data_IF_291920988473
#
_entry.id   IF_291920988473
#
_cell.length_a   1.000
_cell.length_b   1.000
_cell.length_c   1.000
_cell.angle_alpha   90.00
_cell.angle_beta   90.00
_cell.angle_gamma   90.00
#
_symmetry.space_group_name_H-M   'P 1'
#
loop_
_entity.id
_entity.type
_entity.pdbx_description
1 polymer ?
#
# COMPACT_ATOMS: atom_id res chain seq x y z
N UNK A 1 9.35 -66.72 -16.78
CA UNK A 1 8.53 -65.68 -16.46
C UNK A 1 9.20 -64.65 -15.79
N UNK A 2 9.37 -63.72 -16.63
CA UNK A 2 10.65 -62.15 -15.85
C UNK A 2 9.01 -61.01 -16.01
N UNK A 3 8.68 -60.84 -14.46
CA UNK A 3 7.64 -60.22 -14.20
C UNK A 3 8.34 -58.48 -14.44
N UNK A 4 7.74 -57.54 -15.75
CA UNK A 4 8.23 -56.25 -15.88
C UNK A 4 8.01 -55.29 -14.54
N UNK A 5 8.99 -54.77 -14.57
CA UNK A 5 9.14 -53.64 -13.45
C UNK A 5 8.55 -52.40 -13.75
N UNK A 6 7.17 -52.25 -13.36
CA UNK A 6 6.69 -51.16 -13.28
C UNK A 6 6.85 -49.46 -13.09
N UNK A 7 8.19 -49.16 -13.60
CA UNK A 7 8.35 -48.20 -12.42
C UNK A 7 7.28 -46.63 -12.64
N UNK A 8 6.89 -46.35 -11.52
CA UNK A 8 6.26 -45.62 -11.11
C UNK A 8 6.30 -44.15 -11.18
N UNK A 9 5.94 -43.60 -12.80
CA UNK A 9 6.58 -42.29 -12.26
C UNK A 9 5.28 -41.44 -10.98
N UNK A 10 6.04 -40.89 -10.20
CA UNK A 10 5.28 -39.83 -9.58
C UNK A 10 5.48 -38.38 -10.23
N UNK A 11 4.50 -38.14 -10.54
CA UNK A 11 3.85 -36.71 -11.23
C UNK A 11 4.08 -36.28 -9.75
N UNK A 12 5.39 -35.06 -9.60
CA UNK A 12 5.35 -34.26 -8.16
C UNK A 12 4.34 -33.15 -9.17
N UNK A 13 3.15 -33.04 -8.40
CA UNK A 13 2.23 -32.02 -9.00
C UNK A 13 2.82 -30.90 -8.13
N UNK A 14 3.89 -30.21 -8.54
CA UNK A 14 4.22 -28.96 -8.07
C UNK A 14 3.15 -28.00 -8.11
N UNK A 15 2.29 -27.61 -6.73
CA UNK A 15 1.27 -26.69 -6.76
C UNK A 15 2.11 -25.25 -7.14
N UNK A 16 1.97 -25.09 -8.31
CA UNK A 16 2.53 -23.44 -8.46
C UNK A 16 1.39 -22.63 -7.68
N UNK A 17 1.85 -22.57 -6.33
CA UNK A 17 0.83 -21.15 -5.46
C UNK A 17 0.62 -20.25 -6.39
N UNK A 18 -0.11 -20.22 -6.73
CA UNK A 18 -0.87 -18.90 -7.67
C UNK A 18 -0.82 -17.79 -6.53
N UNK A 19 0.38 -17.27 -5.81
CA UNK A 19 0.15 -16.32 -4.63
C UNK A 19 -0.21 -15.25 -5.23
N UNK A 20 -1.65 -15.22 -5.76
CA UNK A 20 -2.60 -13.71 -5.69
C UNK A 20 -2.42 -13.36 -4.25
N UNK A 21 -2.55 -11.47 -5.00
CA UNK A 21 -2.27 -10.76 -4.04
C UNK A 21 -4.13 -10.43 -3.93
N UNK A 22 -4.45 -10.47 -2.44
CA UNK A 22 -6.23 -10.25 -2.13
C UNK A 22 -5.85 -8.32 -1.70
N UNK A 23 -6.78 -7.93 -2.71
CA UNK A 23 -6.98 -6.50 -2.68
C UNK A 23 -7.71 -5.79 -1.30
N UNK A 24 -7.50 -4.74 -1.00
CA UNK A 24 -7.60 -4.03 0.18
C UNK A 24 -8.06 -2.50 -0.51
N UNK A 25 -9.33 -2.69 -0.92
CA UNK A 25 -9.70 -1.18 -1.19
C UNK A 25 -9.64 -0.12 -0.69
N UNK A 26 -9.11 1.00 -1.19
CA UNK A 26 -8.34 2.41 -0.62
C UNK A 26 -10.31 3.28 0.02
N UNK A 27 -10.38 3.50 1.14
CA UNK A 27 -11.21 4.04 1.66
C UNK A 27 -10.95 5.87 2.00
N UNK A 28 -10.27 5.88 2.05
CA UNK A 28 -9.95 7.35 2.60
C UNK A 28 -9.58 8.82 1.25
N UNK A 29 -9.43 7.79 0.08
CA UNK A 29 -8.84 8.94 -0.81
C UNK A 29 -9.83 9.81 -1.06
N UNK A 30 -9.38 11.45 -1.37
CA UNK A 30 -10.51 12.19 -1.43
C UNK A 30 -11.80 12.38 0.12
N UNK A 31 -11.61 11.55 0.41
CA UNK A 31 -12.58 11.98 2.37
C UNK A 31 -12.11 12.78 2.64
N UNK A 32 -13.50 13.45 3.09
CA UNK A 32 -13.25 15.04 4.07
C UNK A 32 -12.30 14.16 5.65
N UNK A 33 -11.30 14.51 6.12
CA UNK A 33 -10.67 14.80 7.07
C UNK A 33 -11.04 15.83 7.92
N UNK A 34 -10.88 15.53 9.48
CA UNK A 34 -11.24 16.80 10.58
C UNK A 34 -10.24 16.96 11.60
N UNK A 35 -9.55 17.33 12.20
CA UNK A 35 -8.53 17.83 12.66
C UNK A 35 -8.64 18.78 14.38
N UNK A 36 -7.95 18.54 15.03
CA UNK A 36 -7.64 19.55 16.62
C UNK A 36 -7.60 20.95 16.31
N UNK A 37 -6.57 20.75 14.60
CA UNK A 37 -6.40 22.49 14.23
C UNK A 37 -6.51 22.39 13.01
N UNK A 38 -6.25 23.77 12.63
CA UNK A 38 -5.73 24.04 10.77
C UNK A 38 -7.15 23.52 9.87
N UNK A 39 -7.25 23.66 8.34
CA UNK A 39 -7.46 22.53 7.50
C UNK A 39 -6.21 21.51 7.05
N UNK A 40 -6.91 20.22 7.03
CA UNK A 40 -6.26 18.71 6.83
C UNK A 40 -7.08 18.01 5.73
N UNK A 41 -7.51 19.03 4.64
CA UNK A 41 -7.90 18.47 3.22
C UNK A 41 -6.91 17.69 2.52
N UNK A 42 -5.96 17.90 2.85
CA UNK A 42 -4.67 17.17 2.06
C UNK A 42 -4.15 16.08 2.84
N UNK A 43 -4.53 15.00 3.79
CA UNK A 43 -4.12 14.49 4.12
C UNK A 43 -5.09 13.31 3.36
N UNK A 44 -5.63 13.16 2.78
CA UNK A 44 -6.21 12.13 1.75
C UNK A 44 -6.22 12.31 0.31
N UNK A 45 -5.38 13.22 0.10
CA UNK A 45 -5.20 13.56 -1.57
C UNK A 45 -4.33 13.01 -2.38
N UNK A 46 -3.60 11.48 -1.76
CA UNK A 46 -2.20 10.62 -2.06
C UNK A 46 -1.18 12.50 -2.88
N UNK A 47 -0.75 13.12 -1.89
CA UNK A 47 0.02 14.21 -2.50
C UNK A 47 1.13 14.08 -1.30
N UNK A 48 2.45 13.27 -1.21
CA UNK A 48 3.73 13.35 -0.33
C UNK A 48 4.40 14.58 -0.59
N UNK A 49 5.02 14.89 0.39
CA UNK A 49 6.37 15.55 0.78
C UNK A 49 5.88 17.11 0.69
N UNK A 50 4.69 17.60 0.70
CA UNK A 50 4.08 18.83 0.29
C UNK A 50 3.29 19.52 1.69
N UNK A 51 2.44 20.32 1.62
CA UNK A 51 1.79 20.67 2.94
C UNK A 51 1.41 19.35 4.25
N UNK A 52 1.31 19.64 5.32
CA UNK A 52 2.21 18.84 6.49
C UNK A 52 0.56 19.25 7.21
N UNK A 53 0.23 18.70 8.24
CA UNK A 53 -0.41 18.74 9.49
C UNK A 53 1.01 18.71 10.39
N UNK A 54 0.80 20.29 11.33
CA UNK A 54 1.54 20.21 12.45
C UNK A 54 1.05 19.09 13.63
N UNK A 55 2.24 17.90 14.36
CA UNK A 55 1.34 17.16 15.50
C UNK A 55 2.34 18.13 16.79
N UNK A 56 1.56 18.71 18.07
CA UNK A 56 1.46 18.61 19.10
C UNK A 56 1.07 17.64 19.85
N UNK A 57 1.39 17.46 21.48
CA UNK A 57 0.68 16.87 21.98
C UNK A 57 -0.97 17.65 22.31
N UNK A 58 -1.93 16.46 22.39
CA UNK A 58 -3.53 16.46 22.04
C UNK A 58 -3.85 16.85 20.53
N UNK A 59 -3.20 16.44 19.61
CA UNK A 59 -3.44 16.34 18.53
C UNK A 59 -4.76 15.35 18.07
N UNK A 60 -4.83 15.41 16.90
CA UNK A 60 -5.89 14.80 16.53
C UNK A 60 -6.53 14.63 15.02
N UNK A 61 -6.51 13.43 14.28
CA UNK A 61 -7.09 13.57 13.06
C UNK A 61 -8.07 12.46 12.99
N UNK A 62 -9.26 12.82 11.98
CA UNK A 62 -10.38 11.95 12.35
C UNK A 62 -10.79 12.22 10.59
N UNK A 63 -11.20 10.86 10.39
CA UNK A 63 -11.68 10.75 8.71
C UNK A 63 -13.01 9.89 9.02
N UNK A 64 -13.70 10.60 7.78
CA UNK A 64 -15.41 9.94 7.33
C UNK A 64 -14.67 8.66 6.51
N UNK A 65 -14.52 7.49 6.79
CA UNK A 65 -14.20 6.65 5.49
C UNK A 65 -15.86 6.04 5.38
N UNK A 66 -16.63 5.71 5.98
CA UNK A 66 -17.73 5.45 5.57
C UNK A 66 -18.08 4.00 6.30
N UNK A 67 -19.47 3.57 5.90
CA UNK A 67 -19.58 2.25 6.76
C UNK A 67 -19.98 0.77 6.12
N UNK A 68 -19.68 -0.38 6.41
CA UNK A 68 -19.45 -1.68 5.67
C UNK A 68 -18.49 -2.22 5.99
N UNK A 69 -17.25 -1.65 5.98
CA UNK A 69 -16.42 -2.59 6.40
C UNK A 69 -16.15 -3.02 7.76
N UNK A 70 -16.00 -4.30 7.74
CA UNK A 70 -15.46 -4.94 9.62
C UNK A 70 -14.13 -5.07 10.13
N UNK A 71 -13.09 -4.44 9.17
CA UNK A 71 -11.73 -4.30 9.49
C UNK A 71 -11.13 -3.32 8.18
N UNK A 72 -10.40 -2.48 9.15
CA UNK A 72 -9.67 -1.26 8.13
C UNK A 72 -8.40 -1.19 8.34
N UNK A 73 -7.10 -0.82 7.33
CA UNK A 73 -5.66 -0.97 7.70
C UNK A 73 -5.70 0.65 7.37
N UNK A 74 -5.01 0.88 8.75
CA UNK A 74 -4.74 2.75 8.70
C UNK A 74 -3.97 3.06 8.52
N UNK A 75 -3.01 3.60 7.80
CA UNK A 75 -1.71 3.95 7.07
C UNK A 75 -1.22 5.42 7.50
N UNK A 76 -0.34 5.98 7.94
CA UNK A 76 -0.06 7.26 8.25
C UNK A 76 1.16 7.29 7.98
N UNK A 77 1.54 9.10 7.08
CA UNK A 77 2.96 9.39 6.47
C UNK A 77 3.34 10.32 7.04
N UNK A 78 4.93 10.65 7.37
CA UNK A 78 4.87 11.99 7.68
C UNK A 78 6.03 12.36 6.72
N UNK A 79 6.17 13.52 6.26
CA UNK A 79 7.15 13.77 4.81
C UNK A 79 8.62 13.99 5.31
N UNK A 80 9.04 13.71 6.99
CA UNK A 80 10.15 13.66 6.85
C UNK A 80 11.11 12.18 6.24
N UNK A 81 12.43 12.60 5.76
CA UNK A 81 13.37 12.13 4.41
C UNK A 81 13.50 10.57 5.84
N UNK A 82 13.99 10.88 6.75
CA UNK A 82 14.59 9.35 7.36
C UNK A 82 13.41 8.90 7.55
N UNK A 83 13.02 6.85 7.84
CA UNK A 83 12.10 6.41 8.58
C UNK A 83 11.89 6.39 10.15
N UNK A 84 13.66 6.44 10.84
CA UNK A 84 13.82 6.96 11.96
C UNK A 84 15.24 7.06 12.33
N UNK A 85 15.47 7.99 13.48
CA UNK A 85 16.82 8.09 13.84
C UNK A 85 17.52 7.52 14.81
N UNK A 86 16.21 6.12 15.51
CA UNK A 86 16.88 5.49 16.48
C UNK A 86 16.84 3.58 15.97
N UNK A 87 16.27 2.97 14.82
CA UNK A 87 16.24 2.12 14.25
C UNK A 87 17.43 2.30 13.63
N UNK A 88 18.25 1.29 13.91
CA UNK A 88 19.34 0.98 12.79
C UNK A 88 20.48 2.45 12.72
N UNK A 89 20.37 2.74 14.55
CA UNK A 89 20.77 4.17 14.39
C UNK A 89 21.64 5.03 13.77
N UNK A 90 21.06 5.58 12.48
CA UNK A 90 22.25 6.33 10.93
C UNK A 90 22.89 7.65 11.64
N UNK A 91 23.68 6.76 12.91
CA UNK A 91 24.94 7.95 13.48
C UNK A 91 25.04 9.11 12.90
N UNK A 92 25.94 9.29 12.06
CA UNK A 92 26.01 10.33 11.08
C UNK A 92 24.88 11.03 10.57
N UNK A 93 23.71 10.79 9.92
CA UNK A 93 22.63 10.76 9.02
C UNK A 93 21.21 11.22 9.72
N UNK A 94 21.14 11.26 11.08
CA UNK A 94 19.86 11.48 12.09
C UNK A 94 19.37 13.09 11.61
N UNK A 95 18.34 12.79 11.54
CA UNK A 95 17.56 14.54 11.49
C UNK A 95 17.10 14.88 12.07
N UNK A 96 17.18 14.63 13.82
CA UNK A 96 16.35 14.77 14.80
C UNK A 96 14.77 15.01 13.99
N UNK A 97 13.85 13.94 14.17
CA UNK A 97 12.48 13.95 13.53
C UNK A 97 11.85 14.20 15.02
N UNK A 98 10.81 14.95 14.50
CA UNK A 98 9.56 14.53 15.46
C UNK A 98 8.56 13.53 14.76
N UNK A 99 8.28 12.98 15.81
CA UNK A 99 7.14 11.80 15.13
C UNK A 99 6.01 11.71 16.07
N UNK A 100 5.25 11.31 15.76
CA UNK A 100 3.69 10.74 16.58
C UNK A 100 4.64 9.59 17.60
N UNK A 101 4.57 10.10 18.98
CA UNK A 101 5.35 9.03 19.86
C UNK A 101 4.18 8.04 20.62
N UNK A 102 3.38 8.59 21.27
CA UNK A 102 1.66 8.09 21.55
C UNK A 102 0.77 8.70 21.53
N UNK A 103 -0.08 7.24 20.47
CA UNK A 103 -1.21 7.77 20.43
C UNK A 103 -2.31 6.38 20.15
N UNK A 104 -3.55 6.81 19.88
CA UNK A 104 -4.74 5.40 20.06
C UNK A 104 -5.18 5.95 18.16
N UNK A 105 -5.73 4.93 17.88
CA UNK A 105 -6.41 4.95 17.05
C UNK A 105 -8.06 4.22 17.65
N UNK A 106 -9.20 5.11 17.14
CA UNK A 106 -10.42 5.47 17.48
C UNK A 106 -11.06 4.91 16.57
N UNK A 107 -12.17 4.17 16.72
CA UNK A 107 -13.41 4.26 15.42
C UNK A 107 -15.12 5.11 16.41
N UNK A 108 -15.64 5.11 15.81
CA UNK A 108 -17.23 6.04 16.23
C UNK A 108 -17.78 5.68 14.60
N UNK A 109 -19.25 5.34 15.08
CA UNK A 109 -20.53 4.91 14.50
C UNK A 109 -21.20 6.13 14.31
N UNK A 110 -21.20 6.89 15.39
CA UNK A 110 -22.24 8.60 15.25
C UNK A 110 -21.59 9.31 15.39
N UNK A 111 -20.44 9.73 15.13
CA UNK A 111 -19.40 10.83 15.03
C UNK A 111 -19.74 11.96 13.54
N UNK A 112 -20.61 13.02 13.92
CA UNK A 112 -20.54 14.05 12.49
C UNK A 112 -19.80 15.01 11.52
N UNK A 113 -19.00 14.95 12.95
CA UNK A 113 -17.85 16.44 12.17
C UNK A 113 -16.70 15.89 12.69
N UNK A 114 -16.19 14.95 13.00
CA UNK A 114 -14.66 13.90 13.81
C UNK A 114 -13.96 14.68 14.79
N UNK A 115 -14.60 15.58 15.78
CA UNK A 115 -15.00 15.93 16.97
C UNK A 115 -16.03 15.67 18.23
N UNK A 116 -17.09 15.22 17.43
CA UNK A 116 -17.95 15.11 18.26
C UNK A 116 -17.99 13.04 18.54
N UNK A 117 -19.46 13.03 19.09
CA UNK A 117 -19.66 11.57 18.94
C UNK A 117 -18.86 10.59 20.18
N UNK A 118 -19.01 9.14 20.23
CA UNK A 118 -19.08 7.92 20.71
C UNK A 118 -17.23 7.79 20.48
N UNK A 119 -16.46 7.77 20.92
CA UNK A 119 -15.33 7.06 20.19
C UNK A 119 -14.75 6.06 21.54
N UNK A 120 -14.55 4.84 20.35
CA UNK A 120 -13.62 3.75 20.91
C UNK A 120 -12.70 3.55 20.66
N UNK A 121 -11.76 2.82 21.49
CA UNK A 121 -10.07 3.15 21.25
C UNK A 121 -10.15 1.64 20.74
N UNK A 122 -9.41 1.33 19.47
CA UNK A 122 -9.31 -0.12 19.22
C UNK A 122 -7.52 -0.28 19.26
N UNK A 123 -7.24 0.52 19.44
CA UNK A 123 -5.65 0.29 19.36
C UNK A 123 -5.34 1.19 20.15
N UNK A 124 -4.01 1.07 21.22
CA UNK A 124 -3.24 1.77 21.93
C UNK A 124 -1.26 1.87 21.44
N UNK A 125 -0.88 2.42 20.59
CA UNK A 125 0.34 2.52 20.66
C UNK A 125 1.35 3.35 21.27
N UNK A 126 2.42 3.34 22.12
CA UNK A 126 2.91 3.74 22.59
C UNK A 126 4.69 3.72 22.01
N UNK A 127 5.51 4.74 22.32
CA UNK A 127 7.11 5.09 22.30
C UNK A 127 7.18 4.68 21.05
N UNK A 128 6.45 4.87 19.67
CA UNK A 128 6.59 5.26 18.40
C UNK A 128 7.87 6.00 17.95
N UNK A 129 8.79 5.55 17.04
CA UNK A 129 10.02 5.98 17.13
C UNK A 129 10.22 6.33 15.42
N UNK A 130 9.14 6.42 14.49
CA UNK A 130 8.74 5.81 13.22
C UNK A 130 8.27 7.12 12.61
N UNK A 131 8.45 7.19 11.50
CA UNK A 131 7.59 8.40 10.63
C UNK A 131 6.75 8.19 9.73
N UNK A 132 6.60 6.75 9.64
CA UNK A 132 5.32 6.00 8.53
C UNK A 132 5.19 4.99 9.44
N UNK A 133 4.14 4.24 9.52
CA UNK A 133 3.62 2.84 9.97
C UNK A 133 2.48 3.00 9.85
N UNK A 134 1.76 1.66 9.46
CA UNK A 134 0.01 1.17 9.30
C UNK A 134 -0.36 0.15 10.01
N UNK A 135 -1.39 -0.08 10.59
CA UNK A 135 -2.07 -0.49 11.86
C UNK A 135 -3.38 -0.84 10.85
N UNK A 136 -3.65 -2.64 11.29
CA UNK A 136 -4.67 -3.63 11.26
C UNK A 136 -5.49 -3.23 12.16
N UNK A 137 -6.76 -2.51 12.41
CA UNK A 137 -7.70 -2.39 13.31
C UNK A 137 -9.42 -2.87 13.15
N UNK A 138 -10.11 -3.27 14.38
CA UNK A 138 -11.27 -3.59 14.04
C UNK A 138 -12.05 -2.57 13.92
N UNK A 139 -13.06 -2.94 12.62
CA UNK A 139 -13.92 -1.29 12.36
C UNK A 139 -15.29 -1.60 12.25
N UNK A 140 -15.53 -2.97 13.44
CA UNK A 140 -17.05 -3.10 12.52
C UNK A 140 -18.04 -2.12 13.48
N UNK A 141 -19.05 -1.75 12.79
CA UNK A 141 -20.16 -1.00 13.18
C UNK A 141 -19.84 0.46 12.98
N UNK A 142 -18.71 1.18 12.37
CA UNK A 142 -17.83 2.22 12.54
C UNK A 142 -18.07 2.67 11.31
N UNK A 143 -18.55 4.45 11.13
CA UNK A 143 -18.24 4.65 9.99
C UNK A 143 -17.01 5.87 10.03
N UNK A 144 -16.83 6.06 11.44
CA UNK A 144 -15.24 7.49 11.27
C UNK A 144 -14.09 6.43 12.31
N UNK A 145 -13.04 7.01 11.32
CA UNK A 145 -11.49 6.33 12.22
C UNK A 145 -10.95 7.94 12.86
N UNK A 146 -10.26 7.67 13.74
CA UNK A 146 -8.99 8.40 14.63
C UNK A 146 -8.17 8.37 15.04
N UNK A 147 -6.85 9.15 14.57
CA UNK A 147 -5.92 8.86 15.13
C UNK A 147 -5.60 10.18 16.32
N UNK A 148 -5.51 10.01 17.46
CA UNK A 148 -5.65 10.25 18.81
C UNK A 148 -4.40 10.45 19.58
N UNK A 149 -3.32 11.54 19.33
CA UNK A 149 -2.07 11.64 19.67
C UNK A 149 -1.96 12.44 21.02
N UNK A 150 -1.71 11.79 22.07
CA UNK A 150 -1.43 12.27 23.13
C UNK A 150 0.02 12.92 23.71
N UNK A 151 1.08 12.34 22.49
CA UNK A 151 2.39 12.46 23.03
C UNK A 151 3.23 12.33 21.69
N UNK A 152 4.00 14.04 20.91
CA UNK A 152 4.92 13.41 20.10
C UNK A 152 5.07 14.28 19.06
N UNK A 153 5.68 14.88 18.26
CA UNK A 153 5.73 16.12 17.58
C UNK A 153 6.52 15.41 15.84
N UNK A 154 6.55 16.08 14.77
CA UNK A 154 7.00 15.99 13.36
C UNK A 154 5.65 16.51 12.60
N UNK A 155 5.10 15.95 11.72
CA UNK A 155 4.14 16.53 11.01
C UNK A 155 3.52 15.23 9.81
N UNK A 156 2.36 15.34 10.02
CA UNK A 156 1.55 14.21 9.11
C UNK A 156 1.46 14.82 7.59
N UNK A 157 1.72 14.01 6.17
CA UNK A 157 1.07 14.56 5.38
C UNK A 157 -0.05 13.84 4.71
N UNK A 158 -0.08 12.73 4.92
CA UNK A 158 -0.84 11.53 4.59
C UNK A 158 -1.61 10.32 5.62
N UNK A 159 -2.75 10.62 5.46
CA UNK A 159 -3.30 9.33 5.85
C UNK A 159 -4.35 8.37 5.08
N UNK A 160 -4.28 7.21 4.79
CA UNK A 160 -4.61 6.18 4.24
C UNK A 160 -5.47 5.28 4.77
N UNK A 161 -6.38 5.14 4.47
CA UNK A 161 -7.39 3.85 5.36
C UNK A 161 -8.02 2.59 3.89
N UNK A 162 -7.63 1.47 4.42
CA UNK A 162 -8.04 0.49 3.37
C UNK A 162 -8.97 -0.46 4.11
N UNK A 163 -10.01 -1.25 3.35
CA UNK A 163 -11.04 -2.04 3.91
C UNK A 163 -10.04 -3.15 3.45
N UNK A 164 -10.07 -4.24 4.77
CA UNK A 164 -9.41 -5.38 5.73
C UNK A 164 -10.64 -6.24 5.50
N UNK A 165 -11.31 -5.90 5.19
CA UNK A 165 -12.59 -7.03 5.38
C UNK A 165 -12.66 -8.16 4.93
N UNK A 166 -11.93 -8.37 3.97
CA UNK A 166 -11.77 -9.60 3.00
C UNK A 166 -10.55 -10.04 3.38
N UNK A 167 -9.38 -9.44 4.13
CA UNK A 167 -8.16 -10.03 4.97
C UNK A 167 -7.28 -9.81 3.09
N UNK A 168 -7.03 -8.58 3.04
CA UNK A 168 -6.47 -7.80 2.14
C UNK A 168 -5.19 -8.36 2.67
N UNK A 169 -4.08 -8.45 1.26
CA UNK A 169 -2.71 -8.62 1.85
C UNK A 169 -2.14 -8.27 1.15
N UNK A 170 -1.96 -7.02 0.32
CA UNK A 170 -1.70 -5.73 -0.79
C UNK A 170 -0.62 -4.93 0.30
N UNK A 171 0.04 -5.68 0.89
CA UNK A 171 0.55 -4.49 1.81
C UNK A 171 2.18 -4.53 2.06
N UNK A 172 2.85 -3.29 1.91
CA UNK A 172 4.44 -3.83 1.15
C UNK A 172 4.99 -2.35 2.51
N UNK A 173 5.71 -2.78 2.70
CA UNK A 173 7.16 -2.31 3.68
C UNK A 173 8.28 -2.09 2.89
N UNK A 174 8.62 -0.99 2.37
CA UNK A 174 10.11 -0.60 1.87
C UNK A 174 11.27 -0.10 2.87
N UNK A 175 11.63 -1.11 3.28
CA UNK A 175 12.83 -1.03 3.60
C UNK A 175 14.06 -0.92 3.06
N UNK A 176 15.08 0.48 3.44
CA UNK A 176 16.29 0.63 2.92
C UNK A 176 17.18 1.75 3.22
N UNK A 177 18.42 2.30 2.41
CA UNK A 177 19.32 3.00 2.75
C UNK A 177 18.33 4.18 2.18
N UNK A 178 19.24 5.34 2.03
CA UNK A 178 19.32 7.01 1.69
C UNK A 178 18.21 6.74 0.29
N UNK A 179 19.00 5.64 -0.59
CA UNK A 179 18.52 5.77 -2.28
C UNK A 179 16.56 5.47 -1.71
N UNK A 180 16.26 4.15 -0.78
CA UNK A 180 14.62 4.11 -0.31
C UNK A 180 14.29 5.39 0.37
N UNK A 181 15.03 6.24 1.12
CA UNK A 181 14.82 7.60 1.78
C UNK A 181 14.39 8.33 0.73
N UNK A 182 15.03 8.54 -0.34
CA UNK A 182 14.83 9.45 -1.44
C UNK A 182 13.58 9.30 -2.43
N UNK A 183 13.43 7.76 -2.54
CA UNK A 183 12.34 7.47 -3.34
C UNK A 183 11.04 7.45 -2.90
N UNK A 184 10.57 7.00 -1.73
CA UNK A 184 9.09 7.04 -1.08
C UNK A 184 8.75 7.78 -0.20
N UNK A 185 7.72 7.94 -0.35
CA UNK A 185 6.68 8.78 0.45
C UNK A 185 7.45 10.34 0.36
N UNK A 186 8.39 10.93 -0.24
CA UNK A 186 8.59 12.17 -0.31
C UNK A 186 8.41 13.41 -0.86
N UNK A 187 9.20 14.15 -1.63
CA UNK A 187 8.84 14.91 -2.86
C UNK A 187 8.04 13.91 -3.94
N UNK A 188 6.66 13.34 -4.08
CA UNK A 188 6.81 12.04 -4.79
C UNK A 188 7.00 12.39 -6.46
N UNK A 189 7.36 11.91 -7.16
CA UNK A 189 6.86 11.54 -8.40
C UNK A 189 5.37 11.75 -8.90
N UNK A 190 4.68 12.33 -9.87
CA UNK A 190 3.65 12.05 -10.63
C UNK A 190 2.85 10.82 -10.02
N UNK A 191 3.31 9.73 -10.75
CA UNK A 191 3.07 9.00 -9.86
C UNK A 191 3.61 7.82 -9.47
N UNK A 192 3.48 7.39 -8.27
CA UNK A 192 3.78 6.31 -7.25
C UNK A 192 3.75 4.88 -7.24
N UNK A 193 4.31 3.94 -6.85
CA UNK A 193 4.32 2.89 -7.14
C UNK A 193 2.97 2.06 -7.17
N UNK A 194 2.21 2.55 -6.08
CA UNK A 194 0.33 1.85 -5.56
C UNK A 194 -0.62 2.76 -7.10
N UNK A 195 -0.16 3.79 -7.66
CA UNK A 195 -0.59 4.37 -8.72
C UNK A 195 -0.87 3.69 -10.02
N UNK A 196 0.71 3.51 -10.03
CA UNK A 196 1.13 3.07 -11.53
C UNK A 196 0.55 1.66 -11.55
N UNK A 197 0.34 0.91 -10.65
CA UNK A 197 0.01 -0.84 -10.19
C UNK A 197 -1.69 -0.86 -10.41
N UNK A 198 -2.39 0.24 -9.43
CA UNK A 198 -3.84 0.54 -9.75
C UNK A 198 -4.32 1.34 -11.00
N UNK A 199 -3.71 2.04 -11.78
CA UNK A 199 -4.13 2.57 -13.30
C UNK A 199 -4.36 0.86 -13.97
N UNK A 200 -2.94 -0.08 -13.72
CA UNK A 200 -2.89 -1.33 -14.38
C UNK A 200 -4.14 -2.22 -14.23
N UNK A 201 -4.64 -2.06 -12.85
CA UNK A 201 -5.25 -2.76 -12.19
C UNK A 201 -6.12 -1.87 -10.62
N UNK A 202 -7.33 -1.70 -11.89
CA UNK A 202 -8.03 -0.96 -11.06
C UNK A 202 -8.84 -1.45 -9.75
N UNK A 203 -8.75 -2.69 -9.63
CA UNK A 203 -9.12 -3.31 -8.28
C UNK A 203 -8.36 -3.09 -7.47
N UNK A 204 -7.15 -3.01 -7.33
CA UNK A 204 -5.93 -2.55 -6.31
C UNK A 204 -5.10 -1.45 -5.97
N UNK A 205 -5.35 -1.49 -4.86
CA UNK A 205 -4.63 -0.18 -3.81
C UNK A 205 -3.49 -0.45 -2.94
N UNK A 206 -2.40 -1.11 -3.43
CA UNK A 206 -1.05 -1.33 -3.13
C UNK A 206 -1.15 -0.19 -1.75
N UNK A 207 -0.81 -0.74 -0.17
CA UNK A 207 -0.66 0.05 0.85
C UNK A 207 1.01 0.36 0.64
N UNK A 208 2.02 1.28 0.89
CA UNK A 208 3.02 1.45 1.10
C UNK A 208 3.09 2.44 2.23
N UNK A 209 4.40 1.55 3.19
CA UNK A 209 5.06 1.96 4.07
C UNK A 209 6.39 2.25 4.03
N UNK A 210 6.82 3.65 3.74
CA UNK A 210 8.44 3.89 3.49
C UNK A 210 8.91 3.27 5.12
N UNK A 211 10.52 2.98 4.77
CA UNK A 211 10.78 2.23 5.55
C UNK A 211 12.38 2.64 5.77
N UNK A 212 13.07 3.70 4.78
CA UNK A 212 14.43 3.96 4.50
C UNK A 212 14.90 4.59 5.27
N UNK A 213 16.15 4.00 5.74
CA UNK A 213 17.16 5.12 6.60
C UNK A 213 18.41 5.21 5.96
N UNK A 214 18.87 6.25 6.00
CA UNK A 214 19.77 6.60 5.10
C UNK A 214 21.27 6.09 6.34
N UNK A 215 22.51 6.05 5.41
CA UNK A 215 23.58 6.05 5.71
C UNK A 215 23.85 4.16 6.65
N UNK A 216 23.05 3.37 6.28
CA UNK A 216 22.71 2.20 7.20
C UNK A 216 22.97 1.09 6.31
N UNK A 217 23.78 0.32 6.45
CA UNK A 217 24.71 -0.89 5.79
C UNK A 217 23.44 -1.86 6.19
N UNK A 218 23.70 -3.02 5.69
CA UNK A 218 23.22 -4.53 5.72
C UNK A 218 23.42 -5.01 6.81
N UNK A 219 24.07 -4.56 7.21
CA UNK A 219 24.61 -5.11 9.05
C UNK A 219 24.06 -4.09 10.09
N UNK A 220 23.16 -3.10 9.54
CA UNK A 220 22.51 -2.39 11.11
C UNK A 220 21.36 -3.02 10.81
N UNK A 221 20.29 -3.13 9.32
CA UNK A 221 19.72 -4.11 8.97
C UNK A 221 19.45 -5.35 9.85
N UNK A 222 20.68 -6.20 9.91
CA UNK A 222 20.07 -7.48 10.40
C UNK A 222 20.58 -7.16 11.98
N UNK A 223 21.06 -6.16 12.76
CA UNK A 223 21.28 -6.19 13.52
C UNK A 223 20.33 -5.68 14.39
N UNK A 224 19.45 -4.90 14.30
CA UNK A 224 18.05 -4.10 14.47
C UNK A 224 16.37 -4.46 13.87
N UNK A 225 16.79 -6.07 13.12
CA UNK A 225 15.31 -6.65 12.34
C UNK A 225 14.25 -7.06 12.64
N UNK A 226 14.27 -7.16 14.57
CA UNK A 226 13.22 -7.17 15.38
C UNK A 226 12.67 -6.21 15.52
N UNK A 227 12.97 -4.58 15.45
CA UNK A 227 12.25 -3.12 15.55
C UNK A 227 12.02 -3.12 14.01
N UNK A 228 12.42 -3.38 13.15
CA UNK A 228 11.86 -3.58 11.56
C UNK A 228 10.68 -4.64 11.48
N UNK A 229 10.98 -5.94 11.71
CA UNK A 229 9.41 -6.32 11.79
C UNK A 229 8.42 -5.80 12.67
N UNK A 230 8.53 -5.51 14.00
CA UNK A 230 7.76 -4.83 15.04
C UNK A 230 6.88 -3.75 14.37
N UNK A 231 7.55 -2.63 13.68
CA UNK A 231 6.84 -1.58 12.74
C UNK A 231 6.41 -1.88 11.51
N UNK A 232 6.36 -3.28 11.13
CA UNK A 232 6.67 -3.05 9.36
C UNK A 232 4.71 -3.03 9.22
N UNK A 233 3.40 -3.08 10.09
CA UNK A 233 2.49 -2.86 10.02
C UNK A 233 1.68 -4.46 9.35
N UNK A 234 1.61 -5.64 9.84
CA UNK A 234 1.55 -6.87 8.90
C UNK A 234 1.84 -6.66 7.43
N UNK A 235 2.81 -5.74 7.04
CA UNK A 235 2.95 -6.01 5.73
C UNK A 235 3.69 -7.65 5.65
N UNK A 236 2.81 -7.94 4.21
CA UNK A 236 3.08 -9.33 3.80
C UNK A 236 4.04 -9.51 2.07
N UNK A 237 4.29 -8.35 1.99
CA UNK A 237 5.80 -8.10 0.92
C UNK A 237 6.62 -6.82 1.60
N UNK A 238 8.23 -7.77 1.87
CA UNK A 238 8.94 -6.68 1.94
C UNK A 238 9.40 -5.99 0.90
N UNK A 239 10.03 -4.98 0.24
CA UNK A 239 10.65 -4.88 -1.21
C UNK A 239 11.99 -4.11 -0.71
N UNK A 240 13.14 -5.01 -0.74
CA UNK A 240 14.22 -4.53 0.42
C UNK A 240 15.42 -3.95 -1.23
N UNK A 241 15.55 -2.84 -0.76
CA UNK A 241 16.85 -2.44 -1.39
C UNK A 241 18.08 -2.18 -0.39
N UNK A 242 18.91 -2.94 -0.88
CA UNK A 242 20.14 -2.40 0.56
C UNK A 242 21.96 -2.84 -0.48
N UNK A 243 22.83 -2.25 0.41
CA UNK A 243 23.95 -2.78 0.24
C UNK A 243 24.76 -1.40 -0.59
N UNK A 244 24.28 -0.28 -0.97
CA UNK A 244 25.06 0.90 -0.92
C UNK A 244 26.28 1.46 0.00
N UNK A 245 26.09 1.15 0.76
CA UNK A 245 27.17 1.37 1.68
C UNK A 245 28.26 0.40 2.04
N UNK A 246 27.59 -0.41 1.78
CA UNK A 246 28.30 -1.97 1.92
C UNK A 246 29.52 -2.29 0.75
N UNK A 247 29.03 -1.60 -0.61
CA UNK A 247 29.84 -1.77 -1.59
C UNK A 247 30.66 -0.12 -1.86
N UNK A 248 30.26 0.68 -0.92
CA UNK A 248 30.87 1.98 -0.95
C UNK A 248 32.25 2.23 -1.77
N UNK A 249 32.51 2.69 -2.06
CA UNK A 249 33.97 2.36 -3.30
C UNK A 249 34.72 2.04 -4.04
N UNK A 250 33.31 1.12 -4.50
CA UNK A 250 33.70 -0.26 -5.38
C UNK A 250 34.75 -1.82 -5.26
N UNK A 251 35.04 -1.71 -3.46
CA UNK A 251 35.52 -2.92 -3.48
C UNK A 251 34.62 -3.85 -2.70
N UNK A 252 35.24 -5.37 -2.71
CA UNK A 252 34.72 -6.02 -2.51
C UNK A 252 34.72 -6.84 -1.26
N UNK A 253 35.47 -6.43 -0.05
CA UNK A 253 36.03 -6.60 1.14
C UNK A 253 34.87 -7.07 2.16
N UNK A 254 34.11 -6.67 2.09
CA UNK A 254 32.51 -7.33 2.49
C UNK A 254 31.63 -7.84 1.86
N UNK A 255 31.56 -8.68 1.11
CA UNK A 255 30.94 -8.98 0.03
C UNK A 255 30.37 -10.13 0.69
N UNK A 256 30.90 -11.06 1.67
CA UNK A 256 30.76 -12.42 2.74
C UNK A 256 29.65 -11.81 3.89
N UNK A 257 29.91 -10.72 4.46
CA UNK A 257 29.35 -10.30 5.88
C UNK A 257 28.03 -9.86 5.10
N UNK A 258 27.84 -9.10 3.72
CA UNK A 258 26.15 -9.03 3.40
C UNK A 258 25.77 -9.80 2.66
N UNK A 259 26.07 -10.94 2.18
CA UNK A 259 25.31 -12.02 2.17
C UNK A 259 24.48 -12.23 3.04
N UNK A 260 25.50 -12.76 4.31
CA UNK A 260 25.12 -13.24 5.45
C UNK A 260 24.40 -12.51 6.16
N UNK A 261 23.82 -11.50 6.23
CA UNK A 261 23.25 -9.92 6.62
C UNK A 261 22.42 -10.56 5.89
N UNK A 262 21.89 -10.08 4.42
CA UNK A 262 20.82 -10.41 3.92
C UNK A 262 20.39 -11.59 3.93
N UNK A 263 20.87 -12.77 4.48
CA UNK A 263 20.36 -14.26 4.32
C UNK A 263 19.38 -14.18 5.87
N UNK A 264 20.01 -13.51 6.92
CA UNK A 264 19.36 -13.54 8.33
C UNK A 264 17.55 -12.59 7.92
N UNK A 265 18.24 -11.78 7.52
CA UNK A 265 16.66 -10.66 6.46
C UNK A 265 15.71 -11.86 6.14
N UNK A 266 16.01 -12.17 5.26
CA UNK A 266 15.58 -13.11 4.50
C UNK A 266 14.75 -14.08 5.30
N UNK A 267 15.48 -15.12 6.10
CA UNK A 267 15.30 -16.21 6.82
C UNK A 267 14.58 -15.56 7.64
N UNK A 268 14.42 -14.04 8.77
CA UNK A 268 13.28 -13.61 9.66
C UNK A 268 12.45 -13.42 8.97
N UNK A 269 12.10 -12.54 7.58
CA UNK A 269 10.70 -12.35 7.12
C UNK A 269 10.03 -13.73 6.88
N UNK A 270 10.71 -14.65 6.26
CA UNK A 270 10.13 -15.81 5.65
C UNK A 270 9.32 -16.54 6.95
N UNK A 271 9.65 -16.67 7.85
CA UNK A 271 10.02 -16.78 9.61
C UNK A 271 8.62 -16.23 10.30
N UNK A 272 8.64 -15.10 10.17
CA UNK A 272 7.22 -14.14 9.98
C UNK A 272 5.92 -13.93 8.69
N UNK A 273 6.44 -14.80 8.15
CA UNK A 273 5.37 -14.90 7.13
C UNK A 273 5.18 -14.12 5.77
N UNK A 274 6.64 -13.20 6.15
CA UNK A 274 6.72 -12.15 4.90
C UNK A 274 7.55 -12.50 3.85
N UNK A 275 7.22 -12.19 2.46
CA UNK A 275 7.81 -12.07 1.37
C UNK A 275 8.94 -11.47 0.86
N UNK A 276 10.36 -11.49 1.23
CA UNK A 276 10.83 -10.71 0.96
C UNK A 276 11.64 -10.47 -0.34
N UNK A 277 11.53 -9.54 -1.04
CA UNK A 277 11.73 -9.31 -2.74
C UNK A 277 13.22 -8.05 -2.43
N UNK A 278 14.49 -8.96 -2.91
CA UNK A 278 15.41 -8.03 -2.91
C UNK A 278 15.54 -7.44 -4.68
N UNK A 279 15.90 -6.20 -4.79
CA UNK A 279 16.44 -5.27 -5.24
C UNK A 279 17.82 -5.86 -5.85
N UNK A 280 18.25 -5.81 -7.30
CA UNK A 280 19.88 -5.41 -7.21
C UNK A 280 20.50 -3.94 -6.69
N UNK A 281 21.36 -3.73 -6.45
CA UNK A 281 21.84 -2.13 -5.72
C UNK A 281 21.92 -1.36 -6.82
N UNK A 282 21.84 -0.53 -6.75
CA UNK A 282 21.42 1.00 -7.14
C UNK A 282 23.00 0.98 -8.24
N UNK A 283 23.25 1.56 -9.48
CA UNK A 283 24.39 1.88 -10.67
C UNK A 283 24.97 3.23 -9.71
N UNK A 284 25.97 3.59 -9.67
CA UNK A 284 26.70 4.68 -9.48
C UNK A 284 27.11 5.25 -11.26
N UNK A 285 26.70 6.88 -10.95
CA UNK A 285 27.59 7.41 -12.29
C UNK A 285 29.01 7.29 -11.84
N UNK A 286 29.33 6.54 -12.84
CA UNK A 286 31.12 6.85 -12.48
C UNK A 286 31.96 7.65 -12.98
N UNK A 287 31.33 8.71 -14.24
CA UNK A 287 32.03 9.90 -14.08
C UNK A 287 32.11 10.69 -13.46
N UNK A 288 31.01 11.10 -12.21
CA UNK A 288 30.99 11.80 -11.02
C UNK A 288 31.82 11.25 -9.63
N UNK A 289 31.69 9.22 -9.39
CA UNK A 289 32.33 9.32 -8.85
C UNK A 289 33.41 8.49 -8.45
N UNK A 290 34.03 7.96 -9.65
CA UNK A 290 35.10 7.38 -10.01
C UNK A 290 35.16 5.84 -9.83
N UNK A 291 33.94 5.19 -9.13
CA UNK A 291 33.74 3.84 -8.52
C UNK A 291 32.38 3.37 -9.21
N UNK A 292 32.40 2.34 -9.22
CA UNK A 292 30.92 1.72 -9.44
C UNK A 292 30.66 0.11 -8.44
N UNK A 293 29.49 -0.55 -8.47
CA UNK A 293 29.41 -1.93 -7.47
C UNK A 293 29.91 -2.96 -8.04
N UNK A 294 30.58 -3.03 -7.48
CA UNK A 294 31.35 -4.49 -7.09
C UNK A 294 30.18 -5.71 -8.10
N UNK A 295 30.77 -6.22 -9.17
CA UNK A 295 30.25 -7.46 -9.46
C UNK A 295 29.45 -8.84 -8.44
N UNK A 296 30.41 -8.73 -7.99
CA UNK A 296 30.15 -9.60 -6.75
C UNK A 296 29.01 -9.18 -5.46
N UNK A 297 29.04 -8.29 -5.54
CA UNK A 297 27.72 -7.72 -4.32
C UNK A 297 26.63 -8.17 -5.41
N UNK A 298 26.28 -7.81 -6.50
CA UNK A 298 24.97 -7.93 -7.96
C UNK A 298 24.84 -9.51 -7.23
N UNK A 299 26.27 -10.45 -7.29
CA UNK A 299 26.17 -11.89 -7.57
C UNK A 299 25.26 -12.31 -6.58
N UNK A 300 26.06 -11.93 -5.59
CA UNK A 300 25.45 -12.52 -3.70
C UNK A 300 23.65 -12.07 -3.72
N UNK A 301 23.22 -11.20 -4.59
CA UNK A 301 21.70 -10.34 -4.76
C UNK A 301 20.88 -12.01 -5.20
N UNK A 302 21.52 -12.24 -6.61
CA UNK A 302 21.28 -13.39 -7.39
C UNK A 302 21.36 -14.97 -6.84
N UNK A 303 22.13 -15.24 -5.83
CA UNK A 303 22.85 -16.22 -5.65
C UNK A 303 21.61 -16.45 -4.24
N UNK A 304 21.82 -15.48 -3.35
CA UNK A 304 20.35 -15.53 -2.33
C UNK A 304 19.17 -15.47 -3.05
N UNK A 305 18.44 -14.88 -3.53
CA UNK A 305 17.41 -14.80 -4.67
C UNK A 305 16.96 -16.52 -4.98
N UNK A 306 17.50 -16.98 -5.82
CA UNK A 306 17.76 -18.26 -5.96
C UNK A 306 17.89 -19.63 -5.14
N UNK A 307 19.24 -19.13 -4.38
CA UNK A 307 18.53 -20.34 -3.18
C UNK A 307 17.49 -20.21 -2.09
N UNK A 308 17.16 -18.93 -2.52
CA UNK A 308 15.81 -18.70 -1.23
C UNK A 308 14.36 -19.30 -2.17
N UNK A 309 14.16 -19.28 -3.29
CA UNK A 309 13.40 -19.14 -4.02
C UNK A 309 12.41 -18.08 -3.74
N UNK A 310 13.01 -16.58 -4.21
CA UNK A 310 12.47 -15.32 -4.09
C UNK A 310 11.90 -14.87 -5.51
N UNK A 311 10.96 -14.00 -5.09
CA UNK A 311 10.47 -13.35 -6.53
C UNK A 311 11.94 -12.05 -6.68
N UNK A 312 11.92 -11.93 -7.88
CA UNK A 312 13.10 -11.56 -8.41
C UNK A 312 12.69 -9.53 -8.17
N UNK A 313 13.14 -9.09 -7.36
CA UNK A 313 13.30 -7.75 -7.57
C UNK A 313 13.88 -6.84 -8.31
N UNK A 314 13.61 -5.63 -9.03
CA UNK A 314 13.78 -4.38 -10.09
C UNK A 314 15.63 -4.75 -10.36
N UNK A 315 16.47 -4.52 -11.38
CA UNK A 315 17.86 -4.32 -11.95
C UNK A 315 17.81 -3.23 -11.54
N UNK A 316 17.89 -1.94 -10.48
CA UNK A 316 18.36 -0.45 -10.40
C UNK A 316 19.88 -0.92 -11.23
N UNK A 317 21.10 -1.56 -10.69
CA UNK A 317 21.84 -1.41 -11.54
C UNK A 317 22.40 -1.43 -12.66
N UNK A 318 21.87 -2.15 -13.81
CA UNK A 318 21.71 -1.99 -15.16
C UNK A 318 20.92 -0.72 -15.65
N UNK A 319 19.54 -0.36 -14.92
CA UNK A 319 19.12 0.75 -15.33
C UNK A 319 20.15 1.91 -15.25
N UNK A 320 20.28 2.43 -13.89
CA UNK A 320 21.12 3.76 -13.56
C UNK A 320 22.52 3.48 -14.39
N UNK A 321 23.16 2.87 -14.36
CA UNK A 321 24.24 2.52 -14.84
C UNK A 321 24.35 3.14 -16.31
N UNK A 322 23.05 3.06 -17.13
CA UNK A 322 22.55 3.32 -18.56
C UNK A 322 21.78 4.73 -18.31
N UNK A 323 21.80 4.99 -17.19
CA UNK A 323 20.79 6.75 -16.85
C UNK A 323 21.61 7.41 -16.19
N UNK A 324 22.58 7.18 -15.92
CA UNK A 324 23.28 8.33 -14.82
C UNK A 324 22.85 9.62 -14.88
N UNK A 325 22.02 10.31 -15.60
CA UNK A 325 21.25 11.47 -15.48
C UNK A 325 20.17 11.57 -14.79
N UNK A 326 19.81 10.11 -13.91
CA UNK A 326 18.82 10.41 -12.99
C UNK A 326 19.30 10.15 -11.90
N UNK A 327 20.82 10.33 -11.45
CA UNK A 327 21.17 10.61 -10.45
C UNK A 327 21.29 11.91 -9.78
N UNK A 328 21.59 12.37 -8.68
CA UNK A 328 22.10 13.74 -8.42
C UNK A 328 23.72 14.29 -8.81
N UNK A 329 23.74 15.19 -8.56
CA UNK A 329 24.95 15.30 -8.59
C UNK A 329 26.61 14.73 -7.81
N UNK A 330 26.01 14.27 -7.11
CA UNK A 330 26.48 12.85 -5.95
C UNK A 330 27.17 11.72 -6.82
N UNK A 331 26.34 11.68 -7.64
CA UNK A 331 26.40 10.31 -8.57
C UNK A 331 26.20 8.87 -8.14
N UNK A 332 25.42 9.12 -7.00
CA UNK A 332 24.84 7.87 -5.81
C UNK A 332 23.12 8.09 -5.74
N UNK A 333 22.99 8.99 -5.49
CA UNK A 333 21.39 9.44 -4.97
C UNK A 333 20.67 9.32 -6.03
N UNK A 334 19.82 9.11 -6.10
CA UNK A 334 18.51 9.12 -7.31
C UNK A 334 17.96 10.38 -6.95
N UNK A 335 17.71 11.08 -7.94
CA UNK A 335 17.21 12.50 -8.32
C UNK A 335 15.22 12.29 -8.73
N UNK A 336 14.41 13.27 -8.20
CA UNK A 336 13.53 12.96 -9.15
C UNK A 336 12.55 11.77 -9.89
N UNK A 337 13.31 12.34 -11.29
CA UNK A 337 13.01 11.14 -12.37
C UNK A 337 13.75 9.92 -11.80
N UNK A 338 14.92 9.82 -11.10
CA UNK A 338 15.22 8.54 -10.45
C UNK A 338 14.36 7.85 -10.00
N UNK A 339 14.26 8.38 -8.67
CA UNK A 339 12.98 8.21 -7.88
C UNK A 339 11.48 7.75 -8.80
N UNK A 340 11.09 8.34 -9.73
CA UNK A 340 10.48 8.08 -10.22
C UNK A 340 10.92 6.27 -11.07
N UNK A 341 11.65 6.30 -11.57
CA UNK A 341 11.85 5.11 -12.69
C UNK A 341 12.25 4.31 -11.28
N UNK A 342 12.30 4.56 -10.07
CA UNK A 342 12.28 3.06 -8.87
C UNK A 342 11.28 2.70 -9.10
N UNK A 343 10.21 3.52 -8.83
CA UNK A 343 9.17 2.67 -8.57
C UNK A 343 8.08 2.60 -9.56
N UNK A 344 8.57 3.02 -10.68
CA UNK A 344 8.05 2.04 -12.32
C UNK A 344 8.50 0.72 -12.52
N UNK A 345 9.65 0.80 -11.91
CA UNK A 345 10.49 -0.95 -12.17
C UNK A 345 10.03 -1.55 -11.21
N UNK A 346 9.80 -1.18 -10.26
CA UNK A 346 9.22 -2.06 -9.11
C UNK A 346 7.68 -2.39 -9.38
N UNK A 347 7.11 -1.48 -9.74
CA UNK A 347 5.87 -1.81 -10.12
C UNK A 347 5.51 -2.85 -11.69
N UNK A 348 6.01 -2.50 -12.62
CA UNK A 348 6.79 -3.26 -13.51
C UNK A 348 7.04 -4.34 -13.04
N UNK A 349 7.59 -4.87 -12.00
CA UNK A 349 8.74 -6.56 -11.73
C UNK A 349 7.24 -6.99 -11.22
N UNK A 350 6.12 -6.05 -10.13
CA UNK A 350 5.73 -6.70 -9.30
C UNK A 350 4.17 -7.11 -10.35
N UNK A 351 3.99 -6.74 -11.28
CA UNK A 351 2.42 -6.91 -12.38
C UNK A 351 2.90 -8.12 -12.13
N UNK A 352 2.66 -9.11 -11.94
CA UNK A 352 2.59 -10.56 -12.27
C UNK A 352 1.66 -11.22 -11.23
N UNK A 353 1.98 -10.67 -10.11
CA UNK A 353 1.28 -10.95 -7.98
C UNK A 353 -0.29 -10.44 -8.69
N UNK A 354 -0.67 -9.15 -9.69
CA UNK A 354 -2.10 -8.99 -9.86
C UNK A 354 -2.75 -9.57 -10.79
N UNK A 355 -2.00 -9.93 -11.81
CA UNK A 355 -2.45 -10.18 -13.01
C UNK A 355 -3.50 -11.80 -13.03
N UNK A 356 -3.40 -12.90 -11.71
CA UNK A 356 -3.90 -13.69 -11.58
C UNK A 356 -4.78 -14.20 -10.88
N UNK A 357 -5.40 -12.97 -10.39
CA UNK A 357 -7.08 -12.85 -9.54
C UNK A 357 -8.28 -13.05 -10.33
N UNK A 358 -9.02 -13.40 -9.59
CA UNK A 358 -10.08 -13.59 -10.41
C UNK A 358 -11.19 -11.73 -10.68
N UNK A 359 -11.77 -11.99 -11.43
CA UNK A 359 -12.57 -10.76 -11.50
C UNK A 359 -13.66 -10.33 -11.37
N UNK A 360 -13.65 -9.25 -10.90
CA UNK A 360 -15.50 -9.17 -10.25
C UNK A 360 -16.59 -9.11 -11.46
N UNK A 361 -17.79 -9.06 -11.26
CA UNK A 361 -18.92 -9.45 -12.07
C UNK A 361 -18.55 -7.94 -13.00
N UNK A 362 -17.60 -6.87 -12.86
CA UNK A 362 -17.65 -5.77 -13.68
C UNK A 362 -16.04 -5.88 -14.99
N UNK A 363 -15.81 -7.33 -14.84
CA UNK A 363 -14.76 -7.45 -15.24
C UNK A 363 -13.53 -7.37 -14.78
N UNK A 364 -12.73 -6.31 -13.89
CA UNK A 364 -11.87 -6.26 -13.18
C UNK A 364 -11.58 -7.17 -12.35
N UNK A 365 -10.02 -7.04 -12.47
CA UNK A 365 -9.20 -8.36 -11.38
C UNK A 365 -9.00 -8.03 -9.83
N UNK A 366 -9.20 -8.85 -9.19
CA UNK A 366 -9.06 -7.68 -7.93
C UNK A 366 -10.42 -6.99 -7.48
N UNK A 367 -11.09 -6.86 -8.02
CA UNK A 367 -12.29 -5.61 -7.85
C UNK A 367 -13.34 -6.41 -7.11
N UNK A 368 -14.14 -5.40 -6.50
CA UNK A 368 -14.86 -6.25 -5.76
C UNK A 368 -16.84 -5.76 -5.82
N UNK A 369 -16.85 -5.35 -7.48
CA UNK A 369 -18.44 -5.69 -7.81
C UNK A 369 -18.95 -7.06 -7.87
N UNK A 370 -20.06 -6.79 -7.48
CA UNK A 370 -20.96 -8.23 -7.73
C UNK A 370 -22.55 -8.22 -8.02
N UNK A 371 -22.93 -9.27 -8.79
CA UNK A 371 -23.84 -9.19 -9.42
C UNK A 371 -25.35 -9.44 -7.93
N UNK A 372 -26.22 -8.54 -8.10
CA UNK A 372 -27.25 -8.19 -6.91
C UNK A 372 -28.60 -9.23 -7.45
N UNK A 373 -29.46 -9.37 -6.75
CA UNK A 373 -30.65 -9.92 -7.05
C UNK A 373 -31.39 -10.20 -8.31
N UNK A 374 -30.33 -8.88 -9.13
CA UNK A 374 -31.37 -8.04 -9.88
C UNK A 374 -30.54 -8.75 -11.65
N UNK A 375 -29.50 -9.37 -11.64
CA UNK A 375 -28.58 -9.68 -12.48
C UNK A 375 -27.79 -8.55 -12.95
N UNK A 376 -27.92 -7.77 -11.86
CA UNK A 376 -27.10 -6.63 -12.91
C UNK A 376 -25.91 -6.28 -11.91
N UNK A 377 -24.21 -6.30 -12.14
CA UNK A 377 -23.38 -6.08 -11.30
C UNK A 377 -23.53 -4.33 -10.74
N UNK A 378 -23.15 -4.76 -9.43
CA UNK A 378 -22.78 -3.62 -8.41
C UNK A 378 -21.70 -3.13 -7.65
N UNK A 379 -21.71 -1.72 -6.93
CA UNK A 379 -20.22 -1.48 -6.31
C UNK A 379 -19.31 -1.47 -7.05
N UNK A 380 -17.99 -1.76 -6.13
CA UNK A 380 -16.88 -1.89 -6.77
C UNK A 380 -16.67 -0.26 -7.91
N UNK A 381 -16.44 -0.41 -8.71
CA UNK A 381 -15.83 0.70 -9.85
C UNK A 381 -17.17 0.43 -10.48
N UNK A 382 -18.34 -0.10 -11.02
CA UNK A 382 -19.36 0.38 -11.67
C UNK A 382 -20.54 1.81 -10.84
N UNK A 383 -19.88 2.31 -9.75
CA UNK A 383 -20.63 3.23 -9.08
C UNK A 383 -21.97 3.37 -8.74
N UNK A 384 -22.87 1.42 -9.10
CA UNK A 384 -23.88 1.43 -8.92
C UNK A 384 -24.52 0.77 -7.79
N UNK A 385 -25.71 0.70 -7.08
CA UNK A 385 -26.51 0.63 -5.76
C UNK A 385 -26.85 -0.93 -6.19
N UNK A 386 -26.94 -1.73 -5.49
CA UNK A 386 -28.22 -2.90 -5.35
C UNK A 386 -29.48 -2.46 -5.25
N UNK A 387 -30.35 -3.03 -6.57
CA UNK A 387 -31.53 -2.99 -6.79
C UNK A 387 -31.99 -3.22 -5.55
N UNK A 388 -33.46 -2.24 -5.49
CA UNK A 388 -34.25 -2.71 -3.92
C UNK A 388 -35.43 -2.78 -4.83
N UNK A 389 -36.22 -4.11 -4.13
CA UNK A 389 -37.51 -4.84 -4.32
C UNK A 389 -38.59 -3.29 -3.67
N UNK A 390 -39.06 -2.90 -4.75
CA UNK A 390 -40.17 -2.10 -4.25
C UNK A 390 -41.71 -2.87 -4.10
N UNK A 391 -42.46 -2.63 -3.43
CA UNK A 391 -43.79 -3.08 -3.05
C UNK A 391 -44.79 -2.15 -4.36
N UNK A 392 -46.25 -2.47 -4.53
CA UNK A 392 -47.32 -1.78 -5.37
C UNK A 392 -46.81 -0.14 -4.98
N UNK A 393 -46.87 0.77 -5.34
CA UNK A 393 -46.92 2.11 -4.87
C UNK A 393 -46.73 3.15 -6.04
N UNK A 394 -46.70 4.43 -5.27
CA UNK A 394 -46.47 5.66 -6.02
C UNK A 394 -44.70 5.76 -5.31
N UNK A 395 -43.82 6.24 -6.24
CA UNK A 395 -42.79 6.67 -5.91
C UNK A 395 -42.01 7.82 -7.11
N UNK A 396 -41.49 8.42 -5.99
CA UNK A 396 -40.64 9.70 -6.52
C UNK A 396 -39.32 9.38 -7.08
N UNK A 397 -39.14 9.71 -8.04
CA UNK A 397 -37.91 9.78 -8.65
C UNK A 397 -36.60 11.35 -9.12
N UNK A 398 -36.00 11.26 -8.83
CA UNK A 398 -34.85 12.64 -8.47
C UNK A 398 -34.21 12.42 -10.43
N UNK A 399 -34.14 13.74 -10.68
CA UNK A 399 -33.92 13.23 -11.90
C UNK A 399 -32.38 12.60 -11.87
N UNK A 400 -31.55 12.84 -10.92
CA UNK A 400 -29.92 12.08 -10.92
C UNK A 400 -30.45 10.85 -10.74
N UNK A 401 -31.65 9.93 -10.97
CA UNK A 401 -31.77 8.54 -11.35
C UNK A 401 -32.61 8.42 -12.11
N UNK A 402 -32.60 9.20 -13.07
CA UNK A 402 -33.18 9.18 -14.64
C UNK A 402 -32.77 7.93 -15.51
N UNK A 403 -31.06 6.81 -15.26
CA UNK A 403 -30.60 6.16 -15.78
C UNK A 403 -30.71 4.56 -15.56
N UNK A 404 -31.49 4.81 -13.97
CA UNK A 404 -31.83 4.00 -13.29
C UNK A 404 -32.86 3.11 -13.70
N UNK A 405 -32.41 1.95 -14.34
CA UNK A 405 -33.74 0.81 -15.51
C UNK A 405 -34.68 0.49 -14.26
N UNK A 406 -36.09 0.70 -14.37
CA UNK A 406 -36.60 -0.87 -13.90
C UNK A 406 -36.82 -1.46 -14.45
N UNK A 407 -35.88 -3.46 -14.65
CA UNK A 407 -35.70 -3.83 -15.56
C UNK A 407 -37.07 -4.87 -14.79
N UNK A 408 -37.81 -5.60 -15.59
CA UNK A 408 -38.84 -6.76 -15.56
C UNK A 408 -39.68 -7.03 -16.49
N UNK A 409 -38.66 -7.91 -17.05
CA UNK A 409 -39.63 -9.00 -18.56
C UNK A 409 -41.11 -8.89 -18.67
N UNK A 410 -42.01 -8.60 -18.49
CA UNK A 410 -43.25 -8.01 -18.44
C UNK A 410 -43.54 -6.54 -17.67
N UNK A 411 -43.70 -5.78 -18.86
CA UNK A 411 -44.37 -4.28 -18.77
C UNK A 411 -44.34 -3.48 -17.73
N UNK A 412 -43.15 -2.82 -18.00
CA UNK A 412 -42.83 -1.59 -17.11
C UNK A 412 -42.91 -0.35 -18.49
N UNK A 413 -44.08 -0.01 -18.85
CA UNK A 413 -43.87 1.17 -20.04
C UNK A 413 -42.96 2.06 -19.58
N UNK A 414 -41.81 1.79 -20.23
CA UNK A 414 -40.86 3.39 -20.39
C UNK A 414 -41.76 4.83 -20.29
N UNK A 415 -42.00 5.43 -19.99
CA UNK A 415 -42.20 6.71 -19.66
C UNK A 415 -41.19 7.65 -20.06
N UNK A 416 -41.00 8.66 -21.05
CA UNK A 416 -40.43 9.64 -21.32
C UNK A 416 -38.89 9.56 -20.67
N UNK A 417 -38.64 9.82 -20.10
CA UNK A 417 -37.54 10.24 -18.87
C UNK A 417 -36.55 11.68 -19.72
N UNK A 418 -37.36 12.58 -18.88
CA UNK A 418 -36.06 14.08 -19.16
C UNK A 418 -35.30 14.29 -17.80
N UNK A 419 -33.94 14.77 -18.11
CA UNK A 419 -33.14 14.98 -17.06
C UNK A 419 -33.37 16.24 -16.06
N UNK A 420 -34.60 16.73 -16.50
CA UNK A 420 -34.58 18.42 -16.29
C UNK A 420 -35.75 18.46 -14.93
N UNK A 421 -36.73 17.40 -14.38
CA UNK A 421 -37.81 17.65 -13.23
C UNK A 421 -37.42 16.12 -12.26
N UNK A 422 -38.00 15.97 -11.21
CA UNK A 422 -38.20 15.22 -10.48
C UNK A 422 -39.85 14.23 -11.11
N UNK A 423 -39.55 13.16 -11.16
CA UNK A 423 -40.42 12.44 -11.96
C UNK A 423 -41.65 11.51 -10.92
N UNK A 424 -43.02 11.23 -10.49
CA UNK A 424 -43.37 10.13 -9.97
C UNK A 424 -43.46 9.04 -10.93
N UNK A 425 -43.40 7.63 -10.57
CA UNK A 425 -43.83 7.03 -11.15
C UNK A 425 -44.72 6.04 -10.21
N UNK A 426 -45.98 5.02 -11.10
CA UNK A 426 -46.56 4.50 -10.01
C UNK A 426 -46.25 2.88 -10.66
N UNK A 427 -45.78 2.12 -9.58
CA UNK A 427 -46.07 0.36 -9.88
C UNK A 427 -46.93 -0.05 -9.77
N UNK A 428 -48.20 -0.20 -10.67
CA UNK A 428 -49.32 -1.24 -10.46
C UNK A 428 -49.83 -2.42 -10.65
N UNK A 429 -49.23 -3.12 -10.93
CA UNK A 429 -48.97 -4.49 -10.76
C UNK A 429 -48.35 -5.43 -9.59
N UNK A 430 -48.71 -6.20 -9.28
CA UNK A 430 -48.18 -7.70 -7.78
C UNK A 430 -46.81 -8.43 -8.90
N UNK A 431 -45.87 -7.94 -7.98
CA UNK A 431 -44.38 -8.55 -8.10
C UNK A 431 -43.60 -8.08 -7.46
N UNK A 432 -42.84 -8.20 -7.70
CA UNK A 432 -41.29 -7.92 -7.16
C UNK A 432 -40.60 -6.97 -8.08
N UNK A 433 -40.24 -5.29 -7.85
CA UNK A 433 -40.00 -4.85 -8.80
C UNK A 433 -38.74 -4.39 -8.50
N UNK A 434 -37.16 -4.17 -9.15
CA UNK A 434 -36.23 -4.22 -8.63
C UNK A 434 -35.52 -3.05 -9.06
#
# INVERSE_FOLDING_TARGET
>A
MKIPSFCFLIVLLVSQYVYGITPNPILSRGKSASSSKGNVSYLTDNKYGGTSFAISNNSWVALKVGTGPSKVFFNWNSPAYTWSDVIASAGSCKSNMGVPMDYTIQKSANSTNGADGQWTTVLTVSGSNVTARGHLVDFAGASWIKMNISNGGGNLDEIEVFDMSANGNDLWFFPGTSITANTYKGTPPAQNYADLITQTYPGYNPVMVKAGIPCISSSNLATDLSKYLSNAGNAKYWAIEMGTNDAWGGGNGNVNLFKNNLQTVITACKNAGIQPILARMIGTNQAAVKWQVHPDFLKAIDDLTTQNNLIAGPDLYTWFSTHPSELNTDGVHPNAAGAASIQKMWAEKMKPLYASTPKDCNGIAGGTASTDACGVCIGGTTGRQACKTLAPGSYAIKPVHFMLCLENGATVLQQNCTSANNQIWTATKTGNYY
#
